data_IF_890837361594
#
_entry.id   IF_890837361594
#
_cell.length_a   1.000
_cell.length_b   1.000
_cell.length_c   1.000
_cell.angle_alpha   90.00
_cell.angle_beta   90.00
_cell.angle_gamma   90.00
#
_symmetry.space_group_name_H-M   'P 1'
#
loop_
_entity.id
_entity.type
_entity.pdbx_description
1 polymer ?
#
# COMPACT_ATOMS: atom_id res chain seq x y z
N UNK A 1 -2.55 7.09 0.81
CA UNK A 1 -3.52 7.09 0.33
C UNK A 1 -3.62 5.76 -0.59
N UNK A 2 -4.35 4.75 -0.40
CA UNK A 2 -4.63 3.81 -0.17
C UNK A 2 -5.31 3.16 -1.64
N UNK A 3 -4.86 2.40 -2.27
CA UNK A 3 -5.33 1.58 -3.59
C UNK A 3 -6.75 0.90 -3.07
N UNK A 4 -7.77 1.67 -3.50
CA UNK A 4 -8.81 0.69 -3.51
C UNK A 4 -8.81 0.39 -4.93
N UNK A 5 -9.50 -1.60 -4.86
CA UNK A 5 -10.02 -2.35 -5.85
C UNK A 5 -11.52 -2.85 -5.76
N UNK A 6 -11.83 -2.91 -6.54
CA UNK A 6 -13.43 -3.40 -7.10
C UNK A 6 -13.33 -4.82 -7.28
N UNK A 7 -13.84 -5.93 -6.18
CA UNK A 7 -14.02 -7.00 -6.60
C UNK A 7 -15.13 -7.45 -7.07
N UNK A 8 -15.54 -7.92 -7.79
CA UNK A 8 -17.06 -8.81 -8.26
C UNK A 8 -16.70 -10.30 -7.68
N UNK A 9 -17.72 -11.08 -6.34
CA UNK A 9 -17.60 -11.72 -6.14
C UNK A 9 -19.22 -13.03 -6.53
N UNK A 10 -18.96 -13.82 -6.86
CA UNK A 10 -20.43 -14.85 -6.62
C UNK A 10 -20.67 -15.14 -5.21
N UNK A 11 -21.93 -15.39 -4.43
CA UNK A 11 -22.46 -15.70 -3.47
C UNK A 11 -23.65 -16.43 -3.62
N UNK A 12 -23.87 -16.93 -2.55
CA UNK A 12 -25.50 -17.58 -2.46
C UNK A 12 -26.54 -16.89 -1.95
N UNK A 13 -27.46 -17.08 -2.85
CA UNK A 13 -29.05 -16.05 -2.45
C UNK A 13 -29.12 -15.79 -0.73
N UNK A 14 -29.37 -16.59 -0.86
CA UNK A 14 -29.86 -16.57 1.16
C UNK A 14 -28.77 -16.01 1.72
N UNK A 15 -27.71 -16.11 1.27
CA UNK A 15 -26.91 -15.60 2.06
C UNK A 15 -26.70 -14.42 1.68
N UNK A 16 -27.01 -13.58 0.14
CA UNK A 16 -26.96 -12.51 -0.19
C UNK A 16 -28.30 -11.23 1.11
N UNK A 17 -29.12 -11.93 0.44
CA UNK A 17 -30.46 -11.93 1.57
C UNK A 17 -30.13 -11.69 2.78
N UNK A 18 -29.25 -12.12 3.70
CA UNK A 18 -29.09 -12.20 4.88
C UNK A 18 -28.13 -11.02 5.39
N UNK A 19 -27.28 -10.49 4.51
CA UNK A 19 -26.36 -10.17 4.55
C UNK A 19 -27.11 -8.42 4.25
N UNK A 20 -27.94 -8.82 2.90
CA UNK A 20 -28.62 -7.48 2.76
C UNK A 20 -29.77 -6.85 3.99
N UNK A 21 -30.72 -7.40 4.41
CA UNK A 21 -31.48 -7.41 5.88
C UNK A 21 -30.56 -7.20 6.83
N UNK A 22 -29.40 -7.78 7.78
CA UNK A 22 -28.32 -7.75 8.88
C UNK A 22 -27.71 -6.27 8.54
N UNK A 23 -26.84 -6.20 7.39
CA UNK A 23 -25.65 -5.07 7.38
C UNK A 23 -26.29 -4.01 6.36
N UNK A 24 -27.24 -4.11 5.29
CA UNK A 24 -27.80 -2.95 4.73
C UNK A 24 -27.00 -2.69 3.72
N UNK A 25 -27.79 -1.96 2.64
CA UNK A 25 -27.29 -1.58 1.50
C UNK A 25 -26.44 -0.56 0.91
N UNK A 26 -25.43 -1.10 0.50
CA UNK A 26 -24.04 -0.21 0.35
C UNK A 26 -22.86 -0.68 1.63
N UNK A 27 -23.03 -1.32 2.57
CA UNK A 27 -22.05 -1.46 3.86
C UNK A 27 -21.64 -2.55 3.43
N UNK A 28 -22.13 -3.61 2.61
CA UNK A 28 -21.74 -5.34 2.64
C UNK A 28 -20.26 -5.20 2.35
N UNK A 29 -19.41 -4.12 1.36
CA UNK A 29 -18.41 -4.56 0.61
C UNK A 29 -17.39 -4.09 2.47
N UNK A 30 -18.20 -3.18 2.62
CA UNK A 30 -17.15 -2.51 4.23
C UNK A 30 -17.07 -4.08 4.87
N UNK A 31 -17.62 -4.56 4.98
CA UNK A 31 -18.40 -5.62 6.28
C UNK A 31 -17.54 -6.45 5.90
N UNK A 32 -17.46 -7.25 4.82
CA UNK A 32 -16.86 -8.37 4.48
C UNK A 32 -15.60 -8.25 4.28
N UNK A 33 -15.07 -6.80 3.69
CA UNK A 33 -13.20 -6.40 4.00
C UNK A 33 -12.96 -6.78 5.51
N UNK A 34 -13.91 -6.54 6.52
CA UNK A 34 -13.59 -5.77 7.82
C UNK A 34 -13.43 -6.87 8.49
N UNK A 35 -14.41 -8.45 7.84
CA UNK A 35 -14.44 -9.61 8.46
C UNK A 35 -13.29 -10.02 8.02
N UNK A 36 -12.49 -10.19 6.83
CA UNK A 36 -11.16 -11.00 5.68
C UNK A 36 -10.33 -10.47 6.42
N UNK A 37 -9.84 -8.81 6.72
CA UNK A 37 -8.99 -8.26 7.06
C UNK A 37 -8.20 -9.20 8.15
N UNK A 38 -8.45 -9.53 9.57
CA UNK A 38 -7.65 -10.08 10.81
C UNK A 38 -7.47 -11.52 9.94
N UNK A 39 -8.19 -12.15 9.55
CA UNK A 39 -7.06 -13.35 9.09
C UNK A 39 -6.39 -13.40 7.46
N UNK A 40 -6.76 -12.37 6.82
CA UNK A 40 -5.84 -12.45 5.93
C UNK A 40 -4.35 -11.80 6.67
N UNK A 41 -3.15 -12.64 6.75
CA UNK A 41 -1.87 -11.51 7.19
C UNK A 41 -1.58 -10.60 6.23
N UNK A 42 -2.20 -9.73 6.24
CA UNK A 42 -2.05 -8.19 5.61
C UNK A 42 -1.19 -7.07 6.26
N UNK A 43 -0.78 -8.31 7.44
CA UNK A 43 0.18 -7.09 8.20
C UNK A 43 1.73 -7.06 7.65
N UNK A 44 2.12 -6.31 6.41
CA UNK A 44 3.31 -5.77 5.31
C UNK A 44 4.69 -6.92 6.11
N UNK A 45 4.85 -7.98 5.59
CA UNK A 45 5.95 -8.67 5.79
C UNK A 45 7.03 -7.77 5.51
N UNK A 46 7.09 -6.45 4.01
CA UNK A 46 7.78 -5.62 4.36
C UNK A 46 8.36 -4.68 5.33
N UNK A 47 7.40 -4.33 5.94
CA UNK A 47 6.85 -3.24 7.20
C UNK A 47 7.49 -3.91 8.01
N UNK A 48 7.17 -5.45 8.70
CA UNK A 48 8.41 -5.82 9.51
C UNK A 48 10.17 -5.89 9.29
N UNK A 49 10.10 -6.07 7.46
CA UNK A 49 11.52 -5.85 7.22
C UNK A 49 12.51 -4.79 7.54
N UNK A 50 11.22 -3.45 7.15
CA UNK A 50 12.12 -2.22 6.98
C UNK A 50 12.00 -2.01 8.88
N UNK A 51 11.39 -2.36 9.49
CA UNK A 51 11.59 -2.21 11.21
C UNK A 51 12.45 -2.79 11.69
N UNK A 52 12.92 -4.41 10.72
CA UNK A 52 14.31 -5.11 11.01
C UNK A 52 15.84 -4.33 10.96
N UNK A 53 15.56 -3.99 9.51
CA UNK A 53 16.21 -3.17 9.12
C UNK A 53 16.95 -1.67 9.77
N UNK A 54 16.10 -1.53 10.28
CA UNK A 54 16.25 -0.35 10.55
C UNK A 54 16.83 0.11 12.13
N UNK A 55 16.61 -0.93 12.55
CA UNK A 55 17.37 -1.94 14.07
C UNK A 55 18.71 -1.71 14.05
N UNK A 56 19.44 -1.60 12.72
CA UNK A 56 20.51 -2.40 12.23
C UNK A 56 21.25 -0.89 11.96
N UNK A 57 22.10 -0.46 12.98
CA UNK A 57 22.78 0.47 12.52
C UNK A 57 24.41 0.61 11.49
N UNK A 58 24.55 -0.64 11.79
CA UNK A 58 25.71 -0.93 10.74
C UNK A 58 25.27 -0.43 9.46
N UNK A 59 23.85 -0.83 8.42
CA UNK A 59 23.35 -0.61 7.54
C UNK A 59 23.09 0.81 6.90
N UNK A 60 23.16 1.81 7.90
CA UNK A 60 23.08 3.23 8.46
C UNK A 60 23.79 3.60 7.30
N UNK A 61 25.56 3.33 7.70
CA UNK A 61 26.79 3.88 7.73
C UNK A 61 27.15 3.88 6.55
N UNK A 62 26.33 2.65 5.80
CA UNK A 62 26.57 2.18 4.09
C UNK A 62 25.76 3.31 3.50
N UNK A 63 24.81 3.54 3.77
CA UNK A 63 23.67 4.39 3.23
C UNK A 63 24.31 5.82 3.04
N UNK A 64 24.72 6.49 4.06
CA UNK A 64 25.53 7.85 4.46
C UNK A 64 26.44 7.63 3.10
N UNK A 65 27.39 7.08 2.91
CA UNK A 65 28.27 6.85 1.67
C UNK A 65 27.69 7.62 0.30
N UNK A 66 26.40 6.20 0.10
CA UNK A 66 25.96 6.85 -0.91
C UNK A 66 25.25 8.07 -1.51
N UNK A 67 25.03 8.70 -0.07
CA UNK A 67 23.98 10.04 -0.37
C UNK A 67 25.17 11.10 -0.36
N UNK A 68 26.85 10.90 -0.02
CA UNK A 68 27.77 12.11 -0.10
C UNK A 68 27.68 11.83 -1.16
N UNK A 69 28.12 10.93 -2.14
CA UNK A 69 29.03 10.97 -2.86
C UNK A 69 28.18 11.21 -4.83
N UNK A 70 26.89 11.35 -4.21
CA UNK A 70 25.56 11.62 -5.32
C UNK A 70 25.15 13.21 -5.51
N UNK A 71 26.17 14.16 -4.98
CA UNK A 71 25.84 15.36 -4.61
C UNK A 71 26.40 15.98 -5.93
N UNK A 72 27.57 16.11 -6.50
CA UNK A 72 28.88 16.48 -6.78
C UNK A 72 28.29 16.34 -8.59
N UNK A 73 27.88 14.85 -9.06
CA UNK A 73 27.11 15.02 -10.47
C UNK A 73 25.98 15.75 -10.38
N UNK A 74 26.21 16.66 -10.81
CA UNK A 74 25.31 18.05 -11.25
C UNK A 74 24.57 17.83 -12.06
N UNK A 75 23.01 17.96 -11.22
CA UNK A 75 21.43 18.38 -11.57
C UNK A 75 21.89 18.85 -13.00
N UNK A 76 21.10 18.36 -14.23
CA UNK A 76 21.60 19.42 -15.19
C UNK A 76 20.51 20.58 -15.16
N UNK A 77 20.92 21.35 -15.34
CA UNK A 77 20.18 22.54 -15.00
C UNK A 77 18.36 22.48 -16.08
N UNK A 78 17.75 22.35 -15.51
CA UNK A 78 16.67 22.06 -16.33
C UNK A 78 15.73 22.90 -16.73
N UNK A 79 16.57 23.08 -18.45
CA UNK A 79 15.88 23.66 -19.19
C UNK A 79 14.53 23.36 -19.78
N UNK A 80 13.61 24.30 -19.42
CA UNK A 80 12.32 24.08 -19.56
C UNK A 80 11.79 23.20 -21.05
N UNK A 81 11.84 21.67 -20.86
CA UNK A 81 10.91 21.35 -21.50
C UNK A 81 9.63 21.69 -21.96
N UNK A 82 8.92 22.43 -22.64
CA UNK A 82 7.86 22.88 -23.09
C UNK A 82 7.70 21.39 -23.86
N UNK A 83 6.30 20.94 -23.21
CA UNK A 83 5.37 19.72 -23.87
C UNK A 83 4.50 21.21 -24.47
N UNK A 84 4.40 21.27 -25.68
CA UNK A 84 3.59 21.52 -26.22
C UNK A 84 2.93 20.55 -27.82
N UNK A 85 1.99 20.21 -27.42
CA UNK A 85 0.57 19.03 -28.29
C UNK A 85 0.87 17.76 -28.30
#
# INVERSE_FOLDING_TARGET
MGMQKKLTISIDGDLYTALYRNVGAGKISRFIADSIKPRLKIVDSVRQGYRRMGRDSEWMKEAGTWVEDGVDEGLPEATETKWNR
#
